data_IF_031400435011
#
_entry.id   IF_031400435011
#
_cell.length_a   1.000
_cell.length_b   1.000
_cell.length_c   1.000
_cell.angle_alpha   90.00
_cell.angle_beta   90.00
_cell.angle_gamma   90.00
#
_symmetry.space_group_name_H-M   'P 1'
#
loop_
_entity.id
_entity.type
_entity.pdbx_description
1 polymer ?
#
# COMPACT_ATOMS: atom_id res chain seq x y z
N UNK A 1 50.91 -15.63 20.92
CA UNK A 1 50.49 -16.09 21.42
C UNK A 1 49.50 -15.06 22.24
N UNK A 2 48.56 -14.58 21.22
CA UNK A 2 46.98 -15.02 20.99
C UNK A 2 46.66 -14.05 22.11
N UNK A 3 45.40 -13.58 22.56
CA UNK A 3 44.06 -13.78 21.75
C UNK A 3 43.49 -12.34 21.16
N UNK A 4 43.03 -12.24 20.18
CA UNK A 4 41.71 -10.82 19.60
C UNK A 4 40.95 -11.48 20.57
N UNK A 5 40.05 -10.29 21.46
CA UNK A 5 38.95 -9.87 22.28
C UNK A 5 37.75 -9.22 21.25
N UNK A 6 37.58 -10.00 20.26
CA UNK A 6 35.96 -9.43 19.55
C UNK A 6 35.07 -9.05 20.73
N UNK A 7 34.61 -7.51 20.67
CA UNK A 7 33.38 -7.42 20.98
C UNK A 7 32.37 -7.74 20.05
N UNK A 8 31.07 -8.64 20.55
CA UNK A 8 30.46 -9.31 19.45
C UNK A 8 28.98 -8.28 19.91
N UNK A 9 29.22 -7.52 18.83
CA UNK A 9 27.97 -7.03 18.95
C UNK A 9 26.96 -7.84 18.89
N UNK A 10 26.10 -7.95 20.26
CA UNK A 10 24.84 -9.06 20.39
C UNK A 10 23.94 -7.42 19.44
N UNK A 11 23.09 -8.72 18.22
CA UNK A 11 22.29 -8.71 18.25
C UNK A 11 21.19 -8.61 18.95
N UNK A 12 20.74 -7.27 19.36
CA UNK A 12 19.05 -7.41 20.68
C UNK A 12 18.12 -7.86 19.06
N UNK A 13 17.81 -9.24 19.40
CA UNK A 13 16.61 -9.66 18.99
C UNK A 13 15.43 -9.08 19.45
N UNK A 14 15.42 -7.91 18.30
CA UNK A 14 13.79 -6.96 18.74
C UNK A 14 13.22 -8.55 18.24
N UNK A 15 12.36 -8.85 19.31
CA UNK A 15 11.50 -10.10 19.09
C UNK A 15 9.80 -9.23 19.07
N UNK A 16 9.50 -8.68 17.28
CA UNK A 16 8.32 -8.84 17.12
C UNK A 16 7.46 -9.20 18.11
N UNK A 17 6.81 -8.42 18.85
CA UNK A 17 5.61 -8.68 19.43
C UNK A 17 4.66 -8.18 18.41
N UNK A 18 4.56 -8.64 16.96
CA UNK A 18 3.70 -8.50 16.39
C UNK A 18 2.13 -9.18 17.43
N UNK A 19 1.16 -7.92 18.40
CA UNK A 19 0.26 -8.24 18.40
C UNK A 19 -0.82 -8.19 17.20
N UNK A 20 -1.49 -9.00 17.11
CA UNK A 20 -2.36 -9.32 15.98
C UNK A 20 -2.82 -7.92 15.93
N UNK A 21 -3.05 -7.04 14.63
CA UNK A 21 -2.86 -5.89 14.26
C UNK A 21 -4.62 -6.23 14.00
N UNK A 22 -5.54 -5.49 14.81
CA UNK A 22 -7.04 -5.92 14.62
C UNK A 22 -7.35 -5.55 13.20
N UNK A 23 -8.20 -6.24 12.61
CA UNK A 23 -8.32 -6.56 11.09
C UNK A 23 -8.97 -4.88 10.40
N UNK A 24 -9.39 -4.49 11.32
CA UNK A 24 -10.11 -3.23 10.65
C UNK A 24 -8.82 -1.79 9.93
N UNK A 25 -7.82 -2.18 11.17
CA UNK A 25 -6.72 -1.31 11.18
C UNK A 25 -5.38 -2.16 9.85
N UNK A 26 -6.06 -3.06 9.38
CA UNK A 26 -5.58 -4.20 8.43
C UNK A 26 -5.89 -4.07 7.10
N UNK A 27 -7.57 -3.37 7.00
CA UNK A 27 -8.10 -3.11 6.06
C UNK A 27 -8.29 -1.79 5.59
N UNK A 28 -7.62 -1.01 6.68
CA UNK A 28 -7.52 0.73 6.44
C UNK A 28 -5.85 0.54 5.61
N UNK A 29 -5.07 -0.45 6.03
CA UNK A 29 -3.48 0.04 5.61
C UNK A 29 -3.49 -0.72 4.27
N UNK A 30 -4.13 -2.34 4.24
CA UNK A 30 -3.98 -2.66 2.90
C UNK A 30 -4.88 -1.79 1.79
N UNK A 31 -5.97 -1.29 1.86
CA UNK A 31 -6.88 -0.31 1.00
C UNK A 31 -6.30 1.55 0.50
N UNK A 32 -5.40 1.70 2.02
CA UNK A 32 -4.51 2.72 1.68
C UNK A 32 -3.45 2.32 0.70
N UNK A 33 -2.64 1.07 0.79
CA UNK A 33 -1.71 0.69 0.22
C UNK A 33 -2.30 0.63 -1.54
N UNK A 34 -3.31 0.08 -1.66
CA UNK A 34 -4.03 -0.12 -2.80
C UNK A 34 -4.18 1.72 -3.59
N UNK A 35 -4.89 2.38 -3.13
CA UNK A 35 -5.22 3.43 -3.28
C UNK A 35 -3.92 4.48 -3.41
N UNK A 36 -2.89 4.45 -2.73
CA UNK A 36 -1.63 4.92 -3.48
C UNK A 36 -1.17 4.38 -4.46
N UNK A 37 -0.89 3.18 -4.31
CA UNK A 37 -0.27 2.61 -5.46
C UNK A 37 -0.73 2.53 -7.01
N UNK A 38 -2.09 2.57 -7.02
CA UNK A 38 -3.03 2.73 -8.10
C UNK A 38 -3.58 4.23 -8.40
N UNK A 39 -3.67 4.89 -7.82
CA UNK A 39 -3.49 6.62 -8.00
C UNK A 39 -3.02 6.88 -9.37
N UNK A 40 -1.75 6.94 -9.89
CA UNK A 40 -1.34 7.39 -10.77
C UNK A 40 -1.98 7.12 -11.88
N UNK A 41 -2.58 5.76 -11.95
CA UNK A 41 -3.63 4.84 -12.87
C UNK A 41 -4.76 5.54 -12.94
N UNK A 42 -5.13 5.62 -11.89
CA UNK A 42 -6.89 5.71 -12.03
C UNK A 42 -6.83 7.36 -12.53
N UNK A 43 -6.01 8.59 -12.42
CA UNK A 43 -5.58 9.67 -13.22
C UNK A 43 -5.46 9.51 -14.40
N UNK A 44 -4.91 8.17 -14.96
CA UNK A 44 -4.93 8.62 -16.57
C UNK A 44 -6.15 7.50 -17.42
N UNK A 45 -7.17 7.21 -16.26
CA UNK A 45 -8.51 6.66 -16.55
C UNK A 45 -9.92 7.10 -15.92
N UNK A 46 -9.71 8.85 -15.78
CA UNK A 46 -10.52 9.80 -15.81
C UNK A 46 -11.25 9.87 -14.52
N UNK A 47 -10.15 9.99 -13.20
CA UNK A 47 -11.08 9.54 -11.66
C UNK A 47 -9.42 11.24 -11.58
N UNK A 48 -10.51 11.67 -10.39
CA UNK A 48 -9.53 12.95 -9.50
C UNK A 48 -9.55 12.13 -8.59
N UNK A 49 -8.11 11.87 -7.91
CA UNK A 49 -7.50 11.39 -7.20
C UNK A 49 -7.71 12.87 -5.38
N UNK A 50 -8.04 12.61 -4.21
CA UNK A 50 -7.89 13.85 -3.37
C UNK A 50 -6.36 13.09 -2.97
N UNK A 51 -5.35 13.23 -3.20
CA UNK A 51 -4.14 13.22 -2.62
C UNK A 51 -3.65 13.47 -0.87
N UNK A 52 -4.21 14.71 -0.61
CA UNK A 52 -4.50 15.77 0.75
C UNK A 52 -5.09 14.10 1.41
N UNK A 53 -6.65 14.32 1.12
CA UNK A 53 -7.26 13.09 2.16
C UNK A 53 -6.92 11.86 2.28
N UNK A 54 -5.74 11.47 1.12
CA UNK A 54 -5.25 10.04 1.02
C UNK A 54 -4.18 9.94 1.96
N UNK A 55 -3.50 11.49 2.42
CA UNK A 55 -2.50 11.51 3.14
C UNK A 55 -2.84 11.34 4.41
N UNK A 56 -3.80 12.31 4.62
CA UNK A 56 -4.51 12.74 5.65
C UNK A 56 -5.23 11.09 6.11
N UNK A 57 -6.07 10.25 5.95
CA UNK A 57 -6.41 9.53 6.25
C UNK A 57 -4.91 7.67 6.65
N UNK A 58 -3.68 8.12 6.16
CA UNK A 58 -2.62 7.81 6.73
C UNK A 58 -2.14 7.77 7.73
N UNK A 59 -2.19 9.39 8.43
CA UNK A 59 -2.10 9.44 9.42
C UNK A 59 -3.25 9.06 10.43
N UNK A 60 -4.42 8.92 10.12
CA UNK A 60 -5.74 8.20 10.68
C UNK A 60 -5.40 7.04 10.85
N UNK A 61 -5.33 6.36 10.19
CA UNK A 61 -5.08 4.67 10.25
C UNK A 61 -3.80 4.35 11.39
N UNK A 62 -2.33 5.45 11.08
CA UNK A 62 -1.04 5.12 12.20
C UNK A 62 -2.40 5.40 13.68
N UNK A 63 -2.56 6.13 13.78
CA UNK A 63 -3.24 6.62 15.09
C UNK A 63 -4.71 5.49 15.30
N UNK A 64 -5.15 4.72 14.60
CA UNK A 64 -6.22 3.65 15.56
C UNK A 64 -4.74 2.75 15.51
N UNK A 65 -3.86 2.62 14.85
CA UNK A 65 -3.01 1.81 15.20
C UNK A 65 -2.37 1.95 16.49
N UNK A 66 -1.80 2.89 16.90
CA UNK A 66 -1.74 3.31 18.09
C UNK A 66 -2.50 3.26 19.33
N UNK A 67 -4.12 3.54 19.18
CA UNK A 67 -4.94 3.48 19.72
C UNK A 67 -5.27 1.74 20.05
N UNK A 68 -4.95 0.93 19.12
CA UNK A 68 -5.44 -0.65 19.36
C UNK A 68 -3.79 -1.12 19.98
N UNK A 69 -2.78 -0.37 20.48
CA UNK A 69 -1.46 -0.68 21.25
C UNK A 69 -0.31 -0.29 20.73
N UNK A 70 -0.18 -0.48 19.11
CA UNK A 70 1.16 -0.27 18.57
C UNK A 70 1.81 1.05 19.08
N UNK A 71 3.31 0.75 18.79
CA UNK A 71 4.20 2.28 18.90
C UNK A 71 3.92 2.89 17.82
N UNK A 72 3.83 4.27 17.43
CA UNK A 72 4.06 4.72 16.64
C UNK A 72 4.59 4.73 15.17
N UNK A 73 6.08 4.86 16.04
CA UNK A 73 7.00 4.28 14.75
C UNK A 73 7.26 3.11 13.94
N UNK A 74 6.57 1.99 14.95
CA UNK A 74 6.14 0.40 13.99
C UNK A 74 4.86 0.51 13.40
N UNK A 75 4.24 1.57 13.88
CA UNK A 75 2.87 1.36 12.97
C UNK A 75 2.96 2.27 11.40
N UNK A 76 4.04 3.25 11.82
CA UNK A 76 4.30 4.41 10.36
C UNK A 76 5.13 3.08 9.78
N UNK A 77 6.15 2.23 10.30
CA UNK A 77 6.83 1.24 9.42
C UNK A 77 6.14 0.31 8.90
N UNK A 78 4.76 -0.30 9.29
CA UNK A 78 3.97 -1.61 9.01
C UNK A 78 3.30 -0.56 7.97
N UNK A 79 2.56 0.35 8.27
CA UNK A 79 2.04 1.34 6.73
C UNK A 79 3.00 1.57 5.76
N UNK A 80 3.92 1.74 5.96
CA UNK A 80 4.97 2.03 4.87
C UNK A 80 5.11 0.85 3.99
N UNK A 81 6.01 -0.16 5.05
CA UNK A 81 5.91 -1.27 4.37
C UNK A 81 4.75 -1.75 3.78
N UNK A 82 3.41 -1.45 3.56
CA UNK A 82 2.88 -2.17 3.17
C UNK A 82 2.34 -1.35 1.72
N UNK A 83 2.30 -0.40 1.48
CA UNK A 83 2.42 0.53 0.70
C UNK A 83 3.57 -0.04 -0.77
N UNK A 84 4.93 -0.29 -0.09
CA UNK A 84 5.57 -0.66 -0.85
C UNK A 84 5.45 -1.94 -1.55
N UNK A 85 5.27 -2.59 -0.93
CA UNK A 85 4.75 -4.21 -1.02
C UNK A 85 3.83 -4.18 -1.98
N UNK A 86 2.70 -3.19 -1.97
CA UNK A 86 1.45 -2.79 -2.76
C UNK A 86 1.86 -1.74 -3.99
N UNK A 87 3.03 -1.21 -4.03
CA UNK A 87 3.70 -0.50 -5.08
C UNK A 87 4.89 -1.69 -6.29
N UNK A 88 4.69 -2.45 -5.47
CA UNK A 88 6.04 -3.61 -6.40
C UNK A 88 4.90 -4.52 -7.22
N UNK A 89 3.82 -5.23 -6.62
CA UNK A 89 2.64 -5.95 -7.01
C UNK A 89 2.23 -4.97 -8.16
N UNK A 90 2.29 -3.90 -7.84
CA UNK A 90 1.41 -3.51 -8.80
C UNK A 90 2.09 -2.88 -10.43
N UNK A 91 3.46 -2.32 -9.72
CA UNK A 91 4.67 -2.48 -11.01
C UNK A 91 4.52 -3.97 -11.22
N UNK A 92 4.95 -5.03 -10.90
CA UNK A 92 5.12 -6.01 -11.62
C UNK A 92 3.76 -6.51 -12.18
N UNK A 93 2.60 -6.33 -12.00
CA UNK A 93 1.38 -6.47 -12.76
C UNK A 93 1.83 -5.25 -14.17
N UNK A 94 2.26 -3.99 -14.22
CA UNK A 94 2.24 -3.24 -15.70
C UNK A 94 3.33 -4.07 -16.37
N UNK A 95 4.48 -4.54 -15.70
CA UNK A 95 5.49 -5.02 -16.10
C UNK A 95 5.01 -6.16 -16.98
N UNK A 96 4.49 -7.19 -16.35
CA UNK A 96 3.91 -8.54 -16.95
C UNK A 96 3.22 -8.20 -18.22
N UNK A 97 1.96 -7.08 -17.93
CA UNK A 97 1.29 -6.23 -19.25
C UNK A 97 2.08 -5.94 -20.45
N UNK A 98 3.24 -5.26 -20.08
CA UNK A 98 4.46 -4.80 -21.04
C UNK A 98 4.89 -6.06 -22.11
N UNK A 99 5.23 -7.09 -21.12
CA UNK A 99 5.38 -8.19 -22.13
C UNK A 99 4.85 -8.96 -22.84
N UNK A 100 3.68 -9.39 -21.90
CA UNK A 100 2.69 -9.87 -22.55
C UNK A 100 1.43 -9.32 -23.31
N UNK A 101 1.09 -8.43 -23.41
CA UNK A 101 0.32 -7.13 -24.13
C UNK A 101 0.54 -7.12 -25.16
N UNK A 102 0.61 -7.70 -26.94
CA UNK A 102 1.09 -7.83 -28.27
C UNK A 102 0.03 -7.30 -29.07
N UNK A 103 -1.02 -7.31 -28.81
CA UNK A 103 -2.28 -6.09 -29.88
C UNK A 103 -2.71 -5.02 -29.07
N UNK A 104 -3.61 -4.87 -30.00
CA UNK A 104 -4.86 -3.70 -29.59
C UNK A 104 -5.57 -3.91 -28.33
N UNK A 105 -6.35 -5.03 -28.93
CA UNK A 105 -7.53 -6.05 -28.22
C UNK A 105 -7.15 -6.49 -26.80
N UNK A 106 -5.68 -6.80 -26.84
CA UNK A 106 -4.78 -7.56 -25.43
C UNK A 106 -4.90 -5.82 -24.47
N UNK A 107 -4.46 -4.99 -25.01
CA UNK A 107 -4.44 -3.45 -24.96
C UNK A 107 -5.26 -2.75 -23.81
N UNK A 108 -6.93 -2.86 -25.05
CA UNK A 108 -8.20 -2.80 -24.58
C UNK A 108 -8.62 -3.24 -23.32
N UNK A 109 -8.54 -4.95 -23.50
CA UNK A 109 -8.73 -5.37 -22.47
C UNK A 109 -7.88 -4.87 -20.80
N UNK A 110 -6.40 -5.13 -21.35
CA UNK A 110 -6.14 -4.40 -19.58
C UNK A 110 -6.51 -3.23 -19.15
N UNK A 111 -6.21 -1.96 -19.97
CA UNK A 111 -6.96 -0.49 -19.79
C UNK A 111 -8.66 -0.85 -19.29
N UNK A 112 -9.39 -1.33 -19.71
CA UNK A 112 -10.60 -2.20 -19.21
C UNK A 112 -10.70 -2.69 -18.13
N UNK A 113 -9.55 -3.62 -17.51
CA UNK A 113 -9.37 -3.75 -16.24
C UNK A 113 -8.67 -2.99 -14.80
N UNK A 114 -7.90 -2.13 -15.97
CA UNK A 114 -7.57 -0.59 -14.94
C UNK A 114 -8.42 0.00 -14.69
N UNK A 115 -9.17 0.75 -15.52
CA UNK A 115 -10.42 1.21 -15.12
C UNK A 115 -11.01 0.51 -14.06
N UNK A 116 -11.95 -0.74 -14.21
CA UNK A 116 -12.45 -1.26 -13.07
C UNK A 116 -11.81 -1.23 -11.77
N UNK A 117 -10.58 -1.31 -11.82
CA UNK A 117 -10.00 -1.40 -10.28
C UNK A 117 -9.84 -0.02 -9.71
N UNK A 118 -10.13 1.12 -10.81
CA UNK A 118 -10.75 2.72 -10.20
C UNK A 118 -11.94 2.67 -9.83
N UNK A 119 -12.91 2.17 -10.46
CA UNK A 119 -14.26 1.79 -10.08
C UNK A 119 -14.62 1.22 -8.70
N UNK A 120 -13.61 0.14 -8.70
CA UNK A 120 -13.97 -0.24 -7.22
C UNK A 120 -13.37 0.54 -6.43
N UNK A 121 -12.53 1.00 -6.33
CA UNK A 121 -11.58 1.87 -5.17
C UNK A 121 -12.76 2.70 -5.16
N UNK A 122 -13.76 3.64 -6.14
CA UNK A 122 -14.38 4.89 -5.96
C UNK A 122 -15.72 4.65 -5.38
N UNK A 123 -16.27 2.59 -5.19
CA UNK A 123 -17.13 2.33 -4.57
C UNK A 123 -17.04 2.14 -3.37
N UNK A 124 -15.70 2.00 -2.90
CA UNK A 124 -15.35 0.94 -1.52
C UNK A 124 -15.44 2.14 -0.56
N UNK A 125 -16.04 1.51 0.57
CA UNK A 125 -16.12 2.29 1.46
C UNK A 125 -15.44 3.17 2.30
N UNK A 126 -14.12 2.77 2.57
CA UNK A 126 -12.97 3.21 2.73
C UNK A 126 -12.45 4.42 1.72
N UNK A 127 -12.21 3.73 0.72
CA UNK A 127 -11.61 4.66 -0.53
C UNK A 127 -12.00 5.64 -1.27
N UNK A 128 -13.40 5.36 -1.51
CA UNK A 128 -14.51 5.92 -2.06
C UNK A 128 -14.53 8.17 -2.06
N UNK A 129 -14.16 8.06 -1.17
CA UNK A 129 -14.16 9.65 -1.07
C UNK A 129 -12.98 9.71 -1.46
N UNK A 130 -12.10 9.45 -1.91
CA UNK A 130 -10.42 10.07 -2.14
C UNK A 130 -10.68 9.82 -4.06
N UNK A 131 -11.55 9.35 -4.44
CA UNK A 131 -11.67 8.69 -5.93
C UNK A 131 -13.08 9.65 -6.82
N UNK A 132 -12.47 10.52 -7.64
CA UNK A 132 -14.60 10.87 -8.37
C UNK A 132 -14.56 10.59 -9.55
N UNK A 133 -15.00 10.19 -10.34
CA UNK A 133 -14.92 9.72 -11.73
C UNK A 133 -15.40 11.77 -12.79
N UNK A 134 -14.79 11.67 -13.10
CA UNK A 134 -14.43 12.90 -14.06
C UNK A 134 -15.71 13.02 -15.06
#
# INVERSE_FOLDING_TARGET
MGIFGLVAASPIFVMLMAGDLDRDTRDHFDKIAESVSMAPTCRQHDFVVDDAGISDWKIRAVAMAVAGGMAEPDAQALLDQTIDEEYEDTKAMFEEARRTVRTRDQSERFNRRMKKACERLADHELSGDYFTED
#
